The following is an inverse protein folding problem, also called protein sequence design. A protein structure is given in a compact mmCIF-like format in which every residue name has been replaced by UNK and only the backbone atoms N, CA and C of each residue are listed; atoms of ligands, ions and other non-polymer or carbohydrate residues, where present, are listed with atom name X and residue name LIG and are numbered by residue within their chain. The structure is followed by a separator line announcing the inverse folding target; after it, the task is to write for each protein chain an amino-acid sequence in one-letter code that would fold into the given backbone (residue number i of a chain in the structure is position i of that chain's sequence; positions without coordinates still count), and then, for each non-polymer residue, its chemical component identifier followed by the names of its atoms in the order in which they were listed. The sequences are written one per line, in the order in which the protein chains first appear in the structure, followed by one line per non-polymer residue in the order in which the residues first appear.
data_IF_093384463500
#
_entry.id   IF_093384463500
#
_cell.length_a   1.000
_cell.length_b   1.000
_cell.length_c   1.000
_cell.angle_alpha   90.00
_cell.angle_beta   90.00
_cell.angle_gamma   90.00
#
_symmetry.space_group_name_H-M   'P 1'
#
loop_
_entity.id
_entity.type
_entity.pdbx_description
1 polymer ?
#
# COMPACT_ATOMS: atom_id res chain seq x y z
N UNK A 1 4.27 9.30 -15.73
CA UNK A 1 4.47 7.33 -15.63
C UNK A 1 4.61 7.19 -14.39
N UNK A 2 4.41 6.31 -14.05
CA UNK A 2 4.87 6.00 -12.32
C UNK A 2 5.12 4.31 -13.04
N UNK A 3 6.29 4.18 -12.17
CA UNK A 3 6.53 2.75 -11.79
C UNK A 3 5.88 2.47 -10.63
N UNK A 4 5.15 0.78 -11.15
CA UNK A 4 4.42 0.68 -9.69
C UNK A 4 5.00 -0.65 -8.73
N UNK A 5 6.36 -0.93 -9.63
CA UNK A 5 7.50 -1.69 -8.38
C UNK A 5 7.33 -3.01 -9.17
N UNK A 6 8.60 -4.05 -8.70
CA UNK A 6 8.98 -5.38 -9.31
C UNK A 6 7.83 -6.14 -9.39
N UNK A 7 6.79 -6.71 -8.07
CA UNK A 7 5.93 -7.24 -7.73
C UNK A 7 4.80 -6.74 -7.75
N UNK A 8 4.49 -5.66 -8.72
CA UNK A 8 2.96 -5.40 -9.13
C UNK A 8 2.24 -6.44 -9.91
N UNK A 9 1.19 -6.99 -9.22
CA UNK A 9 -0.32 -7.65 -9.70
C UNK A 9 -0.90 -6.79 -10.10
N UNK A 10 -0.92 -6.52 -11.42
CA UNK A 10 -2.48 -5.94 -11.51
C UNK A 10 -3.91 -6.48 -11.29
N UNK A 11 -4.60 -5.70 -11.00
CA UNK A 11 -6.20 -5.97 -10.49
C UNK A 11 -6.99 -6.25 -11.80
N UNK A 12 -7.68 -6.98 -11.83
CA UNK A 12 -8.63 -6.92 -13.19
C UNK A 12 -8.90 -5.68 -13.79
N UNK A 13 -9.22 -5.85 -14.87
CA UNK A 13 -10.01 -4.48 -15.58
C UNK A 13 -11.19 -3.77 -15.03
N UNK A 14 -12.07 -4.66 -14.56
CA UNK A 14 -12.95 -4.46 -13.66
C UNK A 14 -13.16 -4.04 -12.09
N UNK A 15 -12.14 -4.20 -11.89
CA UNK A 15 -11.99 -4.15 -10.25
C UNK A 15 -11.58 -2.82 -10.05
N UNK A 16 -12.58 -1.61 -9.74
CA UNK A 16 -12.59 -0.55 -9.59
C UNK A 16 -12.25 -0.74 -8.03
N UNK A 17 -12.24 -1.26 -6.77
CA UNK A 17 -11.63 -1.84 -5.70
C UNK A 17 -10.26 -1.23 -5.70
N UNK A 18 -9.52 -2.51 -6.35
CA UNK A 18 -8.33 -2.77 -6.41
C UNK A 18 -7.71 -1.62 -7.29
N UNK A 19 -8.25 -0.92 -8.37
CA UNK A 19 -8.01 -0.36 -8.78
C UNK A 19 -7.36 1.14 -8.04
N UNK A 20 -8.36 1.37 -7.45
CA UNK A 20 -8.33 2.81 -6.36
C UNK A 20 -7.65 2.57 -5.23
N UNK A 21 -7.17 1.14 -4.82
CA UNK A 21 -5.97 0.94 -4.25
C UNK A 21 -4.89 0.84 -4.43
N UNK A 22 -4.77 0.55 -5.95
CA UNK A 22 -2.98 1.00 -6.42
C UNK A 22 -2.92 2.59 -6.77
N UNK A 23 -4.17 3.43 -7.23
CA UNK A 23 -3.98 4.62 -6.87
C UNK A 23 -3.63 4.99 -5.64
N UNK A 24 -3.99 4.75 -5.02
CA UNK A 24 -3.73 5.06 -3.46
C UNK A 24 -2.48 4.89 -3.16
N UNK A 25 -1.94 4.01 -3.23
CA UNK A 25 -0.56 3.70 -2.90
C UNK A 25 0.51 4.48 -3.94
N UNK A 26 0.37 4.63 -4.90
CA UNK A 26 1.11 5.04 -6.14
C UNK A 26 1.04 6.52 -5.39
N UNK A 27 -0.01 6.93 -5.18
CA UNK A 27 0.08 8.64 -4.39
C UNK A 27 0.59 8.64 -3.50
N UNK A 28 0.82 7.96 -2.96
CA UNK A 28 1.72 8.10 -1.07
C UNK A 28 3.37 7.45 -1.54
N UNK A 29 3.33 7.22 -3.02
CA UNK A 29 4.60 7.36 -3.50
C UNK A 29 5.31 6.04 -2.85
N UNK A 30 4.28 4.90 -2.79
CA UNK A 30 4.32 3.73 -2.35
C UNK A 30 4.92 2.62 -3.63
N UNK A 31 5.79 1.62 -4.07
CA UNK A 31 5.91 0.77 -4.73
C UNK A 31 5.53 -0.91 -4.40
N UNK A 32 5.21 -1.29 -4.76
CA UNK A 32 4.92 -3.08 -5.03
C UNK A 32 5.91 -3.55 -5.42
N UNK A 33 7.74 -2.83 -4.28
CA UNK A 33 8.88 -4.02 -4.41
C UNK A 33 8.88 -4.83 -2.73
N UNK A 34 8.88 -5.73 -3.12
CA UNK A 34 9.11 -7.40 -2.37
C UNK A 34 10.49 -7.46 -1.86
N UNK A 35 11.52 -6.42 -2.57
CA UNK A 35 12.91 -6.72 -2.38
C UNK A 35 13.52 -5.07 -1.70
N UNK A 36 14.10 -5.52 -0.64
CA UNK A 36 15.23 -4.32 0.00
C UNK A 36 16.49 -4.49 -0.75
N UNK A 37 16.77 -3.23 -1.77
CA UNK A 37 17.30 -2.75 -2.58
C UNK A 37 18.85 -3.70 -2.21
N UNK A 38 19.34 -3.96 -1.03
CA UNK A 38 20.42 -4.84 -1.10
C UNK A 38 20.27 -6.55 -1.20
N UNK A 39 18.75 -6.80 -1.40
CA UNK A 39 18.67 -8.28 -1.84
C UNK A 39 18.84 -9.47 -0.28
N UNK A 40 18.92 -8.53 0.76
CA UNK A 40 19.01 -9.51 1.78
C UNK A 40 17.81 -10.01 2.39
N UNK A 41 16.66 -9.61 2.44
CA UNK A 41 15.51 -10.04 2.82
C UNK A 41 14.36 -9.84 1.58
N UNK A 42 13.18 -11.12 1.72
CA UNK A 42 12.46 -11.00 0.90
C UNK A 42 11.22 -10.94 1.99
N UNK A 43 10.93 -9.69 2.27
CA UNK A 43 9.86 -9.78 2.89
C UNK A 43 9.02 -8.58 1.99
N UNK A 44 7.92 -9.32 1.74
CA UNK A 44 6.69 -8.54 0.68
C UNK A 44 5.92 -7.78 1.93
N UNK A 45 6.34 -6.34 1.14
CA UNK A 45 5.79 -5.20 1.88
C UNK A 45 4.47 -5.52 1.89
N UNK A 46 3.25 -5.31 2.58
CA UNK A 46 2.05 -5.04 2.24
C UNK A 46 1.62 -3.58 1.71
N UNK A 47 0.91 -3.78 1.12
CA UNK A 47 0.02 -3.23 0.16
C UNK A 47 -1.81 -3.81 0.17
N UNK A 48 -2.66 -2.37 0.35
CA UNK A 48 -3.80 -2.31 0.07
C UNK A 48 -4.60 -3.24 -0.87
N UNK A 49 -5.13 -3.98 -1.00
CA UNK A 49 -5.60 -4.64 -2.08
C UNK A 49 -7.30 -4.17 -2.64
N UNK A 50 -7.60 -3.44 -1.67
CA UNK A 50 -9.12 -2.97 -1.46
C UNK A 50 -9.48 -1.22 -1.30
N UNK A 51 -10.40 -0.53 -1.92
CA UNK A 51 -10.98 0.64 -1.15
C UNK A 51 -11.08 0.03 0.27
N UNK A 52 -11.69 -0.47 0.65
CA UNK A 52 -12.04 -0.95 2.10
C UNK A 52 -11.01 -0.70 3.31
N UNK A 53 -9.54 -1.68 2.70
CA UNK A 53 -8.21 -1.53 3.27
C UNK A 53 -7.52 -0.30 3.75
N UNK A 54 -7.89 0.55 2.34
CA UNK A 54 -7.36 2.09 2.71
C UNK A 54 -7.88 3.08 3.57
N UNK A 55 -9.19 2.76 3.57
CA UNK A 55 -10.30 3.44 4.32
C UNK A 55 -10.22 3.17 5.64
N UNK A 56 -9.41 1.93 6.01
CA UNK A 56 -9.49 1.33 7.21
C UNK A 56 -8.28 2.06 8.08
N UNK A 57 -7.04 1.87 7.15
CA UNK A 57 -5.77 2.28 7.24
C UNK A 57 -5.83 4.32 7.82
N UNK A 58 -6.34 4.91 6.73
CA UNK A 58 -6.29 6.09 6.76
C UNK A 58 -6.87 6.70 7.97
N UNK A 59 -8.24 6.11 9.00
CA UNK A 59 -9.06 6.19 9.78
C UNK A 59 -7.93 5.87 10.98
N UNK A 60 -7.54 4.94 10.90
CA UNK A 60 -6.46 4.80 11.97
C UNK A 60 -5.55 5.67 12.10
N UNK A 61 -4.60 6.04 11.24
CA UNK A 61 -3.51 7.01 10.62
C UNK A 61 -4.02 8.47 10.92
N UNK A 62 -5.42 8.92 10.90
CA UNK A 62 -6.19 10.03 11.12
C UNK A 62 -5.80 10.42 12.75
N UNK A 63 -5.83 8.98 13.82
CA UNK A 63 -6.52 9.28 14.87
C UNK A 63 -5.29 9.51 15.90
N UNK A 64 -3.84 9.24 15.13
CA UNK A 64 -2.28 8.94 15.93
C UNK A 64 -1.35 9.78 14.89
N UNK A 65 -1.64 10.65 13.61
CA UNK A 65 -1.30 11.45 13.42
C UNK A 65 -0.07 10.90 12.25
N UNK A 66 -0.12 9.68 12.10
CA UNK A 66 0.68 8.79 10.79
C UNK A 66 0.07 9.37 9.37
N UNK A 67 1.65 9.63 8.40
CA UNK A 67 1.42 10.07 7.19
C UNK A 67 0.59 9.17 6.28
N UNK A 68 0.64 9.05 5.15
CA UNK A 68 -0.71 7.89 4.36
C UNK A 68 0.69 7.04 3.73
N UNK A 69 1.81 7.51 3.81
CA UNK A 69 2.34 5.84 3.43
C UNK A 69 2.70 5.41 4.08
N UNK A 70 3.05 5.49 5.87
CA UNK A 70 2.93 5.07 6.87
C UNK A 70 2.05 3.53 6.98
N UNK A 71 0.91 4.82 7.39
CA UNK A 71 -0.78 3.91 7.04
C UNK A 71 -0.76 3.01 6.01
N UNK A 72 -0.71 3.08 4.97
CA UNK A 72 -0.36 2.43 3.43
C UNK A 72 0.57 1.18 3.16
N UNK A 73 1.13 1.28 4.16
CA UNK A 73 2.47 0.27 4.40
C UNK A 73 2.05 -0.56 5.63
N UNK A 74 1.22 -0.45 6.64
CA UNK A 74 0.82 -1.46 8.08
C UNK A 74 0.31 -2.48 7.60
N UNK A 75 0.73 -3.86 7.56
CA UNK A 75 -0.28 -5.09 7.57
C UNK A 75 -1.26 -4.88 8.70
N UNK A 76 -1.78 -4.55 10.02
CA UNK A 76 -2.58 -4.38 10.73
C UNK A 76 -2.70 -2.78 10.47
N UNK A 77 -4.31 -2.10 10.61
CA UNK A 77 -4.27 -0.43 10.56
C UNK A 77 -3.98 -0.43 11.98
N UNK A 78 -4.03 -0.86 12.67
CA UNK A 78 -3.16 -0.87 13.99
C UNK A 78 -1.78 -0.59 14.54
N UNK A 79 -0.97 -1.44 13.76
CA UNK A 79 0.64 -1.03 13.75
C UNK A 79 0.96 0.11 13.24
N UNK A 80 -0.03 0.99 12.51
CA UNK A 80 0.41 2.73 12.69
C UNK A 80 0.28 3.27 13.70
N UNK A 81 1.93 3.75 14.24
CA UNK A 81 1.77 4.27 15.55
C UNK A 81 3.90 4.09 15.77
#
# INVERSE_FOLDING_TARGET
MRYAGHDFAAPRRRDDSGWAAVAAVLGAGLRYDGFEPCGCSREPKFRPRTRAQVRARRRVARRVGASEAEALSARDPSDVG
#
